data_IF_800916913315
#
_entry.id   IF_800916913315
#
_cell.length_a   1.000
_cell.length_b   1.000
_cell.length_c   1.000
_cell.angle_alpha   90.00
_cell.angle_beta   90.00
_cell.angle_gamma   90.00
#
_symmetry.space_group_name_H-M   'P 1'
#
loop_
_entity.id
_entity.type
_entity.pdbx_description
1 polymer ?
#
# COMPACT_ATOMS: atom_id res chain seq x y z
N UNK A 1 -21.16 18.13 5.71
CA UNK A 1 -20.59 16.38 6.26
C UNK A 1 -21.16 15.54 5.68
N UNK A 2 -20.17 14.58 5.07
CA UNK A 2 -20.03 13.88 4.02
C UNK A 2 -20.13 12.34 4.78
N UNK A 3 -20.73 11.08 4.22
CA UNK A 3 -20.37 9.42 4.13
C UNK A 3 -19.48 9.20 3.40
N UNK A 4 -19.25 9.44 2.33
CA UNK A 4 -18.81 9.17 1.23
C UNK A 4 -17.52 9.73 1.50
N UNK A 5 -16.55 8.71 2.53
CA UNK A 5 -15.38 8.53 2.61
C UNK A 5 -14.19 8.83 1.06
N UNK A 6 -14.52 8.39 0.07
CA UNK A 6 -13.82 8.68 -1.29
C UNK A 6 -13.86 9.67 -1.41
N UNK A 7 -15.07 10.56 -1.97
CA UNK A 7 -15.41 12.24 -2.08
C UNK A 7 -14.55 13.24 -1.31
N UNK A 8 -14.58 12.66 -0.11
CA UNK A 8 -13.74 13.28 0.69
C UNK A 8 -12.35 13.34 1.20
N UNK A 9 -11.60 12.21 0.47
CA UNK A 9 -10.47 11.63 0.26
C UNK A 9 -9.70 12.76 -1.04
N UNK A 10 -10.64 13.03 -2.36
CA UNK A 10 -10.73 13.43 -2.90
C UNK A 10 -10.52 15.24 -3.06
N UNK A 11 -11.38 15.63 -2.30
CA UNK A 11 -11.89 17.45 -2.29
C UNK A 11 -11.14 17.93 -0.97
N UNK A 12 -10.99 17.02 0.38
CA UNK A 12 -10.65 17.75 1.41
C UNK A 12 -8.75 17.71 1.44
N UNK A 13 -8.68 19.07 2.00
CA UNK A 13 -7.18 18.94 2.33
C UNK A 13 -6.68 18.59 3.70
N UNK A 14 -7.92 18.50 4.44
CA UNK A 14 -7.90 18.23 6.15
C UNK A 14 -9.39 17.57 5.88
N UNK A 15 -9.21 16.63 7.37
CA UNK A 15 -10.09 15.55 8.11
C UNK A 15 -9.78 15.46 9.50
N UNK A 16 -11.13 15.84 10.22
CA UNK A 16 -12.05 15.43 11.37
C UNK A 16 -12.13 14.28 11.51
N UNK A 17 -11.92 13.48 12.10
CA UNK A 17 -12.89 12.14 12.71
C UNK A 17 -13.49 12.21 13.75
N UNK A 18 -14.51 12.16 14.30
CA UNK A 18 -15.51 12.55 15.37
C UNK A 18 -16.04 10.98 16.10
N UNK A 19 -16.21 10.58 17.09
CA UNK A 19 -16.25 9.26 17.91
C UNK A 19 -17.10 9.45 19.05
N UNK A 20 -17.90 9.39 19.56
CA UNK A 20 -18.71 9.76 20.55
C UNK A 20 -18.94 11.08 20.99
N UNK A 21 -18.86 12.25 19.85
CA UNK A 21 -19.04 13.21 20.27
C UNK A 21 -17.61 14.17 20.23
N UNK A 22 -16.38 13.23 20.61
CA UNK A 22 -15.19 13.60 20.55
C UNK A 22 -13.92 14.07 19.01
N UNK A 23 -14.06 14.84 19.24
CA UNK A 23 -12.53 14.90 17.77
C UNK A 23 -11.45 13.67 18.11
N UNK A 24 -11.20 12.81 17.29
CA UNK A 24 -10.10 11.83 17.71
C UNK A 24 -8.72 11.95 16.64
N UNK A 25 -9.09 12.56 15.48
CA UNK A 25 -8.10 13.06 14.85
C UNK A 25 -8.65 14.57 13.67
N UNK A 26 -7.37 15.15 13.36
CA UNK A 26 -7.67 16.03 12.48
C UNK A 26 -6.39 16.80 12.26
N UNK A 27 -5.84 16.22 10.94
CA UNK A 27 -5.14 16.21 10.41
C UNK A 27 -5.35 16.07 8.42
N UNK A 28 -3.89 16.52 7.75
CA UNK A 28 -4.14 16.82 7.04
C UNK A 28 -4.55 15.22 5.85
N UNK A 29 -4.98 15.35 4.80
CA UNK A 29 -6.26 13.93 4.32
C UNK A 29 -5.10 13.38 4.25
N UNK A 30 -4.01 13.56 3.56
CA UNK A 30 -2.59 12.81 3.51
C UNK A 30 -2.09 12.12 4.21
N UNK A 31 -1.80 13.02 5.08
CA UNK A 31 -0.89 12.85 6.74
C UNK A 31 -1.35 11.47 7.37
N UNK A 32 -3.15 11.33 7.34
CA UNK A 32 -4.09 10.60 7.95
C UNK A 32 -3.83 9.27 7.07
N UNK A 33 -3.75 9.62 5.60
CA UNK A 33 -3.88 8.48 5.04
C UNK A 33 -2.45 7.74 5.26
N UNK A 34 -1.09 8.33 5.08
CA UNK A 34 0.16 7.62 5.01
C UNK A 34 0.38 7.04 6.43
N UNK A 35 -0.25 7.78 7.18
CA UNK A 35 -0.09 7.19 8.72
C UNK A 35 -0.33 5.48 8.91
N UNK A 36 -1.49 5.28 8.47
CA UNK A 36 -2.32 3.76 8.48
C UNK A 36 -1.93 3.17 6.92
N UNK A 37 -1.45 3.56 6.02
CA UNK A 37 -0.87 3.10 5.28
C UNK A 37 0.02 1.67 5.48
N UNK A 38 -0.31 0.43 4.28
CA UNK A 38 1.28 -0.57 4.39
C UNK A 38 2.26 0.20 4.22
N UNK A 39 3.40 -0.96 3.98
CA UNK A 39 4.70 -0.86 3.83
C UNK A 39 4.55 -1.86 2.47
N UNK A 40 3.83 -2.59 2.60
CA UNK A 40 3.65 -3.29 1.35
C UNK A 40 3.43 -3.18 -0.43
N UNK A 41 4.52 -3.18 -0.95
CA UNK A 41 4.47 -3.27 -2.47
C UNK A 41 3.89 -4.22 -3.00
N UNK A 42 3.19 -4.12 -4.35
CA UNK A 42 2.45 -5.25 -4.93
C UNK A 42 3.10 -4.77 -6.75
N UNK A 43 3.80 -5.82 -7.08
CA UNK A 43 4.26 -5.95 -7.95
C UNK A 43 3.59 -6.90 -9.56
N UNK A 44 2.99 -6.12 -10.49
CA UNK A 44 2.67 -7.58 -10.94
C UNK A 44 3.55 -7.41 -12.55
N UNK A 45 3.84 -8.68 -13.16
CA UNK A 45 4.51 -9.16 -13.95
C UNK A 45 3.90 -9.96 -15.24
N UNK A 46 4.14 -9.86 -16.25
CA UNK A 46 3.90 -10.92 -17.32
C UNK A 46 5.15 -11.76 -17.74
N UNK A 47 5.00 -12.93 -17.78
CA UNK A 47 5.88 -14.00 -17.80
C UNK A 47 5.63 -14.87 -16.47
N UNK A 48 6.45 -15.73 -15.94
CA UNK A 48 7.30 -16.79 -15.01
C UNK A 48 8.20 -16.28 -14.71
N UNK A 49 8.49 -16.65 -13.33
CA UNK A 49 9.82 -16.06 -12.15
C UNK A 49 10.33 -17.91 -12.36
N UNK A 50 11.48 -17.78 -12.79
CA UNK A 50 12.34 -18.86 -12.53
C UNK A 50 12.45 -18.92 -10.74
N UNK A 51 13.09 -20.57 -10.71
CA UNK A 51 13.20 -20.77 -9.47
C UNK A 51 14.60 -19.74 -8.31
N UNK A 52 15.69 -19.51 -9.25
CA UNK A 52 16.47 -18.57 -9.29
C UNK A 52 16.13 -17.29 -8.40
N UNK A 53 14.92 -16.59 -9.47
CA UNK A 53 14.65 -15.47 -8.85
C UNK A 53 13.32 -15.52 -7.84
N UNK A 54 12.60 -16.59 -7.48
CA UNK A 54 11.79 -16.84 -7.04
C UNK A 54 12.47 -16.81 -5.47
N UNK A 55 13.49 -17.19 -5.24
CA UNK A 55 14.52 -17.92 -3.83
C UNK A 55 15.06 -16.48 -3.47
N UNK A 56 15.64 -15.75 -4.47
CA UNK A 56 16.15 -14.57 -4.12
C UNK A 56 15.21 -13.65 -3.85
N UNK A 57 13.79 -13.72 -4.27
CA UNK A 57 12.56 -12.98 -3.69
C UNK A 57 12.23 -13.52 -2.35
N UNK A 58 11.94 -14.62 -2.33
CA UNK A 58 11.36 -15.10 -0.70
C UNK A 58 12.85 -14.63 0.12
N UNK A 59 13.94 -14.22 -0.15
CA UNK A 59 15.27 -14.23 0.63
C UNK A 59 14.73 -12.54 0.96
N UNK A 60 14.47 -11.86 0.36
CA UNK A 60 14.21 -10.54 0.71
C UNK A 60 12.79 -10.18 1.65
N UNK A 61 12.04 -10.94 1.54
CA UNK A 61 10.38 -11.31 2.51
C UNK A 61 9.61 -10.92 1.23
N UNK A 62 10.02 -11.40 0.03
CA UNK A 62 8.64 -11.10 -0.91
C UNK A 62 7.91 -11.94 -1.05
N UNK A 63 6.40 -12.15 -1.35
CA UNK A 63 5.59 -13.57 -1.72
C UNK A 63 5.32 -13.29 -2.82
N UNK A 64 5.38 -14.33 -3.64
CA UNK A 64 4.63 -14.82 -4.98
C UNK A 64 3.81 -15.40 -5.25
N UNK A 65 2.67 -14.57 -5.59
CA UNK A 65 1.37 -15.39 -5.54
C UNK A 65 0.79 -15.62 -7.58
N UNK A 66 0.42 -16.44 -7.73
CA UNK A 66 -0.25 -16.18 -8.96
C UNK A 66 0.47 -15.05 -10.06
N UNK A 67 1.63 -14.76 -10.50
CA UNK A 67 1.94 -13.45 -11.14
C UNK A 67 1.89 -11.78 -10.72
N UNK A 68 1.79 -12.24 -9.13
CA UNK A 68 1.89 -11.25 -8.33
C UNK A 68 2.54 -10.99 -7.15
N UNK A 69 3.51 -10.37 -6.68
CA UNK A 69 4.79 -10.31 -5.92
C UNK A 69 4.34 -9.29 -5.17
N UNK A 70 4.46 -10.14 -3.40
CA UNK A 70 4.04 -9.07 -2.60
C UNK A 70 5.34 -9.33 -1.92
N UNK A 71 5.44 -7.33 -1.52
CA UNK A 71 6.68 -7.04 -1.51
C UNK A 71 6.63 -6.39 0.27
N UNK A 72 6.81 -7.06 1.21
CA UNK A 72 6.22 -6.17 2.59
C UNK A 72 7.75 -5.87 3.06
N UNK A 73 8.49 -4.31 3.05
CA UNK A 73 9.20 -4.09 2.56
C UNK A 73 9.64 -2.58 2.61
N UNK A 74 10.85 -1.68 2.76
CA UNK A 74 11.68 -0.82 2.14
C UNK A 74 11.30 0.06 1.07
N UNK A 75 11.58 1.03 0.71
CA UNK A 75 11.72 1.66 -0.99
C UNK A 75 13.05 1.00 -1.33
N UNK A 76 13.91 1.19 -0.52
CA UNK A 76 15.73 0.47 -0.86
C UNK A 76 15.61 -0.99 -1.28
N UNK A 77 14.58 -1.72 -0.22
CA UNK A 77 14.42 -2.94 -0.87
C UNK A 77 13.82 -3.48 -2.11
N UNK A 78 12.71 -2.40 -2.10
CA UNK A 78 11.91 -2.30 -3.61
C UNK A 78 12.71 -2.32 -4.62
N UNK A 79 13.64 -1.61 -4.64
CA UNK A 79 14.65 -1.29 -5.67
C UNK A 79 15.60 -2.66 -6.04
N UNK A 80 15.70 -3.55 -4.88
CA UNK A 80 16.49 -5.08 -5.45
C UNK A 80 15.42 -5.55 -5.90
N UNK A 81 14.25 -5.79 -5.43
CA UNK A 81 12.94 -6.58 -5.86
C UNK A 81 13.06 -6.44 -7.75
N UNK A 82 13.29 -5.11 -8.02
CA UNK A 82 12.88 -4.90 -9.27
C UNK A 82 13.99 -5.09 -10.12
N UNK A 83 15.59 -4.98 -9.53
CA UNK A 83 16.84 -5.76 -10.01
C UNK A 83 16.69 -7.36 -10.41
N UNK A 84 16.03 -7.97 -9.69
CA UNK A 84 15.91 -9.31 -10.10
C UNK A 84 14.80 -9.67 -10.65
N UNK A 85 13.48 -8.97 -11.35
CA UNK A 85 12.92 -8.84 -12.00
C UNK A 85 13.48 -8.34 -13.22
N UNK A 86 14.24 -7.76 -13.40
CA UNK A 86 14.75 -7.54 -14.73
C UNK A 86 15.50 -8.16 -15.78
N UNK A 87 15.16 -8.47 -16.82
CA UNK A 87 14.64 -7.75 -17.76
C UNK A 87 12.91 -8.22 -17.77
N UNK A 88 12.11 -8.68 -16.93
CA UNK A 88 11.19 -9.29 -17.04
C UNK A 88 9.94 -8.38 -17.46
N UNK A 89 8.90 -8.42 -17.97
CA UNK A 89 7.98 -7.08 -18.25
C UNK A 89 7.18 -6.64 -17.08
N UNK A 90 7.40 -5.68 -16.45
CA UNK A 90 6.77 -5.30 -15.50
C UNK A 90 5.19 -4.28 -15.59
N UNK A 91 4.00 -4.63 -15.28
CA UNK A 91 3.05 -5.10 -15.72
C UNK A 91 2.75 -3.76 -14.92
N UNK A 92 2.96 -4.02 -13.74
CA UNK A 92 2.67 -2.82 -12.82
C UNK A 92 3.88 -2.45 -11.08
N UNK A 93 3.56 -1.46 -10.37
CA UNK A 93 4.16 -1.44 -9.13
C UNK A 93 3.40 -0.29 -8.39
N UNK A 94 2.60 -0.99 -7.28
CA UNK A 94 1.84 -0.06 -6.54
C UNK A 94 2.22 -0.54 -4.83
N UNK A 95 2.23 0.84 -4.59
CA UNK A 95 2.49 0.48 -2.92
C UNK A 95 0.84 0.46 -2.12
N UNK A 96 0.61 -0.69 -1.01
CA UNK A 96 -0.26 -1.02 -0.22
C UNK A 96 -1.23 0.74 0.39
N UNK A 97 -1.55 1.45 -0.19
CA UNK A 97 -2.02 2.63 0.84
C UNK A 97 -3.49 2.50 0.65
N UNK A 98 -3.33 2.87 2.40
CA UNK A 98 -4.87 3.31 2.98
C UNK A 98 -5.67 4.18 1.99
N UNK A 99 -6.79 4.06 2.27
CA UNK A 99 -7.96 5.21 2.06
C UNK A 99 -8.57 5.47 3.40
N UNK A 100 -9.34 6.50 3.14
CA UNK A 100 -10.51 7.13 4.23
C UNK A 100 -10.98 6.37 5.22
N UNK A 101 -11.53 5.20 4.38
CA UNK A 101 -12.11 3.64 4.73
C UNK A 101 -11.64 2.87 5.62
N UNK A 102 -10.49 2.62 5.11
CA UNK A 102 -9.54 1.93 6.13
C UNK A 102 -8.99 2.72 7.60
N UNK A 103 -8.74 3.97 7.03
CA UNK A 103 -8.35 4.44 8.22
C UNK A 103 -9.53 4.62 9.14
N UNK A 104 -10.63 4.97 8.78
CA UNK A 104 -12.33 4.65 10.11
C UNK A 104 -11.89 3.62 10.34
N UNK A 105 -11.61 2.95 9.98
CA UNK A 105 -12.11 1.32 10.93
C UNK A 105 -10.90 0.80 11.58
N UNK A 106 -9.85 1.16 11.63
CA UNK A 106 -8.89 1.57 12.36
C UNK A 106 -8.82 2.02 13.26
N UNK A 107 -9.54 3.12 13.44
CA UNK A 107 -9.25 4.56 14.56
C UNK A 107 -11.02 3.97 15.59
N UNK A 108 -11.94 3.39 14.56
CA UNK A 108 -13.44 3.15 15.46
C UNK A 108 -13.14 1.60 15.72
N UNK A 109 -12.68 1.11 15.18
CA UNK A 109 -12.49 -0.32 15.73
C UNK A 109 -11.38 -0.89 16.88
#
# INVERSE_FOLDING_TARGET
TTHQLNVAQEIADRVAIIQQGQIIALEPTRQIIQRFSGSTYAIAIEGCLDQVRLSKLEALGGVVQKGEILYPGTPEGLYQVLQILNPLPLVQVKKDEADLTKVFLKLVG
#
